data_IF_385086295140
#
_entry.id   IF_385086295140
#
_cell.length_a   1.000
_cell.length_b   1.000
_cell.length_c   1.000
_cell.angle_alpha   90.00
_cell.angle_beta   90.00
_cell.angle_gamma   90.00
#
_symmetry.space_group_name_H-M   'P 1'
#
loop_
_entity.id
_entity.type
_entity.pdbx_description
1 polymer ?
#
# COMPACT_ATOMS: atom_id res chain seq x y z
N UNK A 1 -17.53 13.80 -19.35
CA UNK A 1 -17.06 12.36 -19.01
C UNK A 1 -15.75 12.31 -19.54
N UNK A 2 -14.95 12.55 -18.92
CA UNK A 2 -13.72 12.67 -18.69
C UNK A 2 -13.14 11.02 -19.67
N UNK A 3 -12.16 11.25 -20.91
CA UNK A 3 -12.05 10.26 -21.39
C UNK A 3 -10.50 9.75 -20.93
N UNK A 4 -10.61 9.17 -20.12
CA UNK A 4 -9.42 8.65 -19.54
C UNK A 4 -9.23 6.85 -19.71
N UNK A 5 -9.50 6.40 -20.48
CA UNK A 5 -9.58 4.84 -20.72
C UNK A 5 -8.08 4.15 -19.78
N UNK A 6 -8.33 2.80 -19.62
CA UNK A 6 -7.94 2.14 -18.58
C UNK A 6 -6.19 2.19 -18.66
N UNK A 7 -5.74 2.70 -17.80
CA UNK A 7 -4.30 2.89 -17.54
C UNK A 7 -3.49 1.18 -17.70
N UNK A 8 -2.41 1.83 -18.36
CA UNK A 8 -1.49 0.56 -17.96
C UNK A 8 -1.24 0.48 -16.82
N UNK A 9 -0.77 -1.17 -16.43
CA UNK A 9 -0.20 -1.25 -15.50
C UNK A 9 0.42 -0.65 -14.23
N UNK A 10 1.89 -0.50 -15.38
CA UNK A 10 2.78 1.24 -14.64
C UNK A 10 2.05 2.47 -14.49
N UNK A 11 1.64 2.43 -15.19
CA UNK A 11 0.88 4.05 -15.06
C UNK A 11 0.05 4.16 -13.91
N UNK A 12 -0.67 3.00 -13.84
CA UNK A 12 -1.89 3.17 -12.60
C UNK A 12 -1.12 2.69 -11.16
N UNK A 13 0.29 1.99 -11.26
CA UNK A 13 0.99 1.89 -10.28
C UNK A 13 1.50 3.66 -10.09
N UNK A 14 2.00 4.37 -10.49
CA UNK A 14 2.36 5.69 -10.57
C UNK A 14 1.11 6.58 -10.20
N UNK A 15 0.21 6.35 -10.89
CA UNK A 15 -0.67 7.38 -10.21
C UNK A 15 -1.40 6.54 -8.78
N UNK A 16 -1.12 6.01 -8.47
CA UNK A 16 -2.00 4.99 -7.26
C UNK A 16 -0.89 5.61 -5.84
N UNK A 17 0.75 5.85 -6.57
CA UNK A 17 1.54 6.33 -5.66
C UNK A 17 1.18 7.95 -5.37
N UNK A 18 1.18 8.35 -6.62
CA UNK A 18 1.01 10.16 -6.20
C UNK A 18 -0.41 10.13 -5.76
N UNK A 19 -1.49 9.48 -5.38
CA UNK A 19 -2.74 9.58 -4.88
C UNK A 19 -2.20 9.37 -3.64
N UNK A 20 -1.92 7.92 -2.87
CA UNK A 20 -1.08 7.89 -1.27
C UNK A 20 0.06 8.73 -1.19
N UNK A 21 1.10 9.78 -1.96
CA UNK A 21 1.77 10.88 -1.73
C UNK A 21 0.26 11.92 -0.93
N UNK A 22 -0.87 12.03 -1.73
CA UNK A 22 -1.71 13.11 -1.14
C UNK A 22 -2.55 12.68 -0.14
N UNK A 23 -2.15 11.21 0.26
CA UNK A 23 -2.79 10.81 1.97
C UNK A 23 -1.93 11.02 2.82
N UNK A 24 -0.30 11.50 2.72
CA UNK A 24 0.72 11.78 3.57
C UNK A 24 1.65 10.35 3.31
N UNK A 25 1.82 9.56 2.60
CA UNK A 25 2.53 8.20 2.80
C UNK A 25 4.33 9.48 1.55
N UNK A 26 5.27 8.43 1.77
CA UNK A 26 6.24 8.85 0.92
C UNK A 26 6.70 8.03 0.37
N UNK A 27 6.65 7.52 -1.38
CA UNK A 27 8.01 6.34 -1.73
C UNK A 27 9.43 6.31 -1.12
N UNK A 28 9.69 5.41 -0.86
CA UNK A 28 11.09 4.88 -0.34
C UNK A 28 11.89 4.08 -1.10
N UNK A 29 11.24 3.22 -1.38
CA UNK A 29 11.48 2.09 -2.40
C UNK A 29 10.90 1.64 -3.84
N UNK A 30 11.39 1.52 -5.36
CA UNK A 30 10.76 0.81 -6.00
C UNK A 30 11.96 -0.42 -6.42
N UNK A 31 11.36 -1.34 -6.90
CA UNK A 31 12.15 -2.29 -7.37
C UNK A 31 12.10 -2.11 -8.78
N UNK A 32 13.57 -3.19 -8.69
CA UNK A 32 14.16 -3.02 -10.57
C UNK A 32 13.61 -2.78 -11.69
N UNK A 33 12.18 -3.97 -11.39
CA UNK A 33 11.16 -4.16 -12.64
C UNK A 33 10.31 -3.19 -12.02
N UNK A 34 9.95 -2.34 -11.26
CA UNK A 34 9.37 -1.03 -11.42
C UNK A 34 8.06 -1.62 -11.37
N UNK A 35 7.80 -2.78 -10.66
CA UNK A 35 6.06 -3.85 -11.02
C UNK A 35 5.95 -3.31 -9.22
N UNK A 36 6.92 -2.89 -8.35
CA UNK A 36 6.37 -2.70 -6.86
C UNK A 36 6.94 -1.65 -6.00
N UNK A 37 6.54 -1.04 -5.68
CA UNK A 37 6.54 0.23 -4.77
C UNK A 37 6.48 0.20 -3.19
N UNK A 38 7.29 0.42 -2.31
CA UNK A 38 6.85 0.58 -0.86
C UNK A 38 6.92 1.99 -0.48
N UNK A 39 5.44 2.38 -0.05
CA UNK A 39 5.65 3.57 0.29
C UNK A 39 5.49 3.54 2.38
N UNK A 40 6.09 4.56 2.84
CA UNK A 40 5.63 4.64 4.15
C UNK A 40 5.01 5.95 4.64
N UNK A 41 4.76 6.41 5.95
CA UNK A 41 4.10 7.73 6.52
C UNK A 41 5.59 8.43 7.09
N UNK A 42 6.06 9.38 7.46
CA UNK A 42 6.86 9.94 8.52
C UNK A 42 6.94 9.33 9.76
N UNK A 43 5.60 8.88 10.85
CA UNK A 43 5.48 8.69 11.57
C UNK A 43 5.47 7.22 12.12
N UNK A 44 6.22 6.53 11.22
CA UNK A 44 6.30 5.28 11.61
C UNK A 44 7.49 4.35 10.67
N UNK A 45 7.55 2.98 11.09
CA UNK A 45 8.40 2.01 10.12
C UNK A 45 7.87 0.99 9.59
N UNK A 46 6.01 1.28 9.63
CA UNK A 46 5.67 0.53 8.63
C UNK A 46 5.39 0.51 7.19
N UNK A 47 4.88 -0.19 6.32
CA UNK A 47 5.08 0.22 4.75
C UNK A 47 3.97 -0.53 4.59
N UNK A 48 2.88 0.77 3.52
CA UNK A 48 1.95 0.07 2.42
C UNK A 48 3.02 -0.63 0.93
N UNK A 49 2.65 -1.29 0.62
CA UNK A 49 2.96 -1.49 -0.78
C UNK A 49 2.17 -1.57 -1.71
N UNK A 50 2.62 -0.99 -3.29
CA UNK A 50 1.65 -1.09 -4.61
C UNK A 50 2.55 -2.07 -5.21
N UNK A 51 1.33 -3.03 -5.81
CA UNK A 51 2.27 -4.16 -7.07
C UNK A 51 1.10 -4.18 -7.82
N UNK A 52 1.66 -5.01 -9.23
CA UNK A 52 0.60 -5.72 -9.63
C UNK A 52 0.70 -7.12 -9.56
N UNK A 53 1.65 -7.74 -8.70
CA UNK A 53 1.06 -8.75 -8.43
C UNK A 53 0.87 -9.34 -6.92
N UNK A 54 0.04 -10.29 -6.63
CA UNK A 54 -0.55 -10.28 -5.39
C UNK A 54 1.16 -11.38 -4.18
N UNK A 55 1.43 -10.93 -2.85
CA UNK A 55 2.05 -12.13 -2.21
C UNK A 55 1.97 -13.24 -2.28
N UNK A 56 2.05 -14.02 -2.26
CA UNK A 56 2.37 -15.98 -1.43
C UNK A 56 2.56 -15.71 0.15
N UNK A 57 1.51 -16.60 0.84
CA UNK A 57 1.48 -16.69 2.17
C UNK A 57 3.15 -16.80 2.76
N UNK A 58 4.07 -17.58 2.13
CA UNK A 58 5.42 -17.60 2.35
C UNK A 58 5.84 -16.22 2.55
N UNK A 59 5.80 -15.43 0.92
CA UNK A 59 6.29 -13.89 1.06
C UNK A 59 5.95 -12.66 2.15
N UNK A 60 4.67 -13.56 2.51
CA UNK A 60 3.71 -12.53 3.60
C UNK A 60 4.75 -12.52 5.10
N UNK A 61 4.96 -14.27 5.30
CA UNK A 61 5.64 -14.54 6.90
C UNK A 61 6.76 -13.07 7.31
N UNK A 62 7.59 -13.55 5.78
CA UNK A 62 8.97 -12.71 5.99
C UNK A 62 9.12 -11.08 5.84
N UNK A 63 7.95 -11.05 5.30
CA UNK A 63 7.77 -9.21 5.15
C UNK A 63 6.62 -8.98 6.41
N UNK A 64 6.86 -8.28 7.86
CA UNK A 64 6.18 -8.82 8.64
C UNK A 64 5.97 -7.19 8.77
N UNK A 65 7.06 -6.46 8.26
CA UNK A 65 7.04 -4.90 8.07
C UNK A 65 5.76 -3.99 6.97
N UNK A 66 5.15 -4.80 6.50
CA UNK A 66 4.33 -4.98 5.55
C UNK A 66 3.18 -4.39 5.89
N UNK A 67 2.09 -3.67 6.21
CA UNK A 67 1.11 -3.91 6.76
C UNK A 67 -0.30 -3.85 5.72
N UNK A 68 0.07 -3.27 4.75
CA UNK A 68 -0.78 -3.09 3.93
C UNK A 68 -0.62 -3.61 2.30
N UNK A 69 -1.11 -4.11 1.45
CA UNK A 69 -0.96 -4.42 -0.35
C UNK A 69 -1.84 -3.88 -0.96
N UNK A 70 -1.78 -3.00 -1.70
CA UNK A 70 -2.67 -2.56 -3.00
C UNK A 70 -2.02 -3.34 -4.32
N UNK A 71 -3.09 -4.01 -4.66
CA UNK A 71 -2.85 -4.71 -5.94
C UNK A 71 -3.62 -4.65 -7.31
N UNK A 72 -2.55 -4.24 -8.39
CA UNK A 72 -2.97 -3.69 -9.69
C UNK A 72 -3.03 -4.73 -10.86
N UNK A 73 -3.09 -5.79 -10.98
CA UNK A 73 -3.43 -6.74 -11.91
C UNK A 73 -3.75 -6.67 -12.88
N UNK A 74 -3.84 -5.64 -13.40
CA UNK A 74 -4.85 -5.31 -14.95
C UNK A 74 -4.73 -3.72 -14.98
N UNK A 75 -5.53 -3.58 -16.26
CA UNK A 75 -5.47 -2.07 -16.45
C UNK A 75 -6.76 -1.48 -15.45
N UNK A 76 -6.79 -0.21 -15.23
CA UNK A 76 -7.83 0.54 -14.35
C UNK A 76 -8.36 1.73 -14.65
N UNK A 77 -9.18 2.15 -14.58
CA UNK A 77 -9.54 3.71 -14.77
C UNK A 77 -8.74 4.72 -13.50
N UNK A 78 -8.89 5.74 -13.34
CA UNK A 78 -8.22 6.40 -12.60
C UNK A 78 -9.17 6.58 -11.18
N UNK A 79 -10.55 6.24 -11.59
CA UNK A 79 -12.03 6.52 -10.32
C UNK A 79 -11.79 5.12 -9.66
N UNK A 80 -11.51 3.62 -10.55
CA UNK A 80 -11.45 2.85 -9.73
C UNK A 80 -10.31 2.86 -9.13
N UNK A 81 -8.94 3.38 -9.14
CA UNK A 81 -7.74 3.67 -8.60
C UNK A 81 -8.42 3.84 -6.94
N UNK A 82 -8.97 5.55 -7.43
CA UNK A 82 -9.61 6.20 -6.28
C UNK A 82 -10.05 5.51 -5.31
N UNK A 83 -10.54 4.25 -5.48
CA UNK A 83 -11.94 3.58 -4.52
C UNK A 83 -10.09 2.59 -3.54
N UNK A 84 -9.47 2.01 -4.72
CA UNK A 84 -8.91 1.34 -4.18
C UNK A 84 -8.05 1.57 -3.37
N UNK A 85 -7.07 2.90 -3.67
CA UNK A 85 -6.81 3.64 -2.63
C UNK A 85 -6.91 3.91 -1.28
N UNK A 86 -8.40 4.58 -0.96
CA UNK A 86 -8.90 4.82 -0.11
C UNK A 86 -9.30 3.56 0.84
N UNK A 87 -9.22 2.31 0.17
CA UNK A 87 -9.58 0.86 1.05
C UNK A 87 -8.03 0.24 1.29
N UNK A 88 -7.09 0.69 0.74
CA UNK A 88 -6.03 0.08 1.15
C UNK A 88 -5.15 1.44 1.86
N UNK A 89 -5.49 2.72 2.04
CA UNK A 89 -5.50 3.73 3.35
C UNK A 89 -6.02 3.35 4.31
N UNK A 90 -7.46 2.44 3.94
CA UNK A 90 -7.90 2.33 5.27
C UNK A 90 -7.69 0.90 6.22
N UNK A 91 -7.61 0.24 5.00
CA UNK A 91 -6.75 -1.12 5.64
C UNK A 91 -5.34 -1.32 6.27
N UNK A 92 -4.20 0.18 5.81
CA UNK A 92 -3.59 0.19 6.50
C UNK A 92 -3.23 0.48 8.31
N UNK A 93 -4.43 1.63 7.93
CA UNK A 93 -4.64 2.56 9.47
C UNK A 93 -5.32 1.13 10.40
N UNK A 94 -6.31 0.40 9.71
CA UNK A 94 -6.61 -0.35 10.57
C UNK A 94 -5.46 -1.74 11.07
N UNK A 95 -4.63 -1.82 10.65
CA UNK A 95 -3.61 -2.53 10.88
C UNK A 95 -2.90 -1.80 12.01
N UNK A 96 -2.58 -0.74 11.69
CA UNK A 96 -1.67 0.04 12.77
C UNK A 96 -2.12 0.36 13.80
N UNK A 97 -3.48 0.64 13.97
CA UNK A 97 -3.73 0.83 14.94
C UNK A 97 -4.06 -0.93 16.22
N UNK A 98 -4.15 -1.85 14.99
CA UNK A 98 -3.89 -3.33 15.94
C UNK A 98 -2.22 -3.51 16.24
N UNK A 99 -1.45 -2.68 15.51
CA UNK A 99 0.11 -3.15 15.96
C UNK A 99 -0.10 -2.34 17.47
N UNK A 100 -0.56 -0.61 17.51
CA UNK A 100 -0.69 -0.23 18.97
C UNK A 100 -1.20 -1.05 19.85
N UNK A 101 -2.19 -1.53 19.90
CA UNK A 101 -2.56 -2.33 20.68
C UNK A 101 -2.14 -3.84 21.07
N UNK A 102 -1.09 -4.26 20.19
CA UNK A 102 -0.59 -4.99 20.70
C UNK A 102 0.91 -4.81 21.77
N UNK A 103 0.81 -3.88 21.08
CA UNK A 103 2.14 -2.92 22.00
C UNK A 103 1.64 -2.76 23.07
N UNK A 104 1.04 -2.24 23.41
CA UNK A 104 0.17 -1.92 24.87
C UNK A 104 -0.19 -3.07 25.51
N UNK A 105 -0.87 -3.89 24.99
CA UNK A 105 -1.02 -4.89 25.88
C UNK A 105 0.90 -5.93 26.44
N UNK A 106 1.24 -6.00 25.45
CA UNK A 106 2.84 -6.91 25.89
C UNK A 106 3.18 -5.85 27.14
N UNK A 107 2.87 -4.36 26.93
CA UNK A 107 3.73 -3.70 27.92
C UNK A 107 3.19 -4.10 29.24
N UNK A 108 2.03 -4.33 29.36
CA UNK A 108 1.42 -4.05 30.64
C UNK A 108 1.28 -5.48 31.37
N UNK A 109 1.89 -6.50 30.89
CA UNK A 109 2.55 -7.66 31.68
C UNK A 109 3.82 -7.21 32.15
N UNK A 110 3.96 -6.68 33.45
CA UNK A 110 5.33 -6.30 33.59
C UNK A 110 4.72 -6.11 35.46
#
# INVERSE_FOLDING_TARGET
MSADGPLSPLKALDLAARMLEANGFTVVARNERGDSLYLKRPDGPWHLRVSNHPRTAKQRSRRTDILASLIIDGPRSPERLRILVAEAVRNFQGALARKGDQASADGSRK
#
